data_IF_274401698988
#
_entry.id   IF_274401698988
#
_cell.length_a   1.000
_cell.length_b   1.000
_cell.length_c   1.000
_cell.angle_alpha   90.00
_cell.angle_beta   90.00
_cell.angle_gamma   90.00
#
_symmetry.space_group_name_H-M   'P 1'
#
loop_
_entity.id
_entity.type
_entity.pdbx_description
1 polymer ?
#
# COMPACT_ATOMS: atom_id res chain seq x y z
N UNK A 1 12.43 2.94 -6.28
CA UNK A 1 12.04 2.06 -5.77
C UNK A 1 13.48 1.43 -5.00
N UNK A 2 13.63 1.28 -3.77
CA UNK A 2 14.76 0.44 -3.35
C UNK A 2 14.55 -0.90 -2.70
N UNK A 3 15.19 -2.28 -3.23
CA UNK A 3 14.49 -3.37 -2.24
C UNK A 3 15.94 -3.84 -2.14
N UNK A 4 15.97 -4.99 -0.67
CA UNK A 4 17.21 -5.56 -0.01
C UNK A 4 16.65 -6.76 0.09
N UNK A 5 17.02 -7.55 -0.94
CA UNK A 5 16.58 -9.06 -1.44
C UNK A 5 17.94 -9.58 -1.43
N UNK A 6 17.67 -11.20 -0.34
CA UNK A 6 18.18 -12.06 -0.32
C UNK A 6 18.22 -13.35 -1.67
N UNK A 7 18.98 -13.54 -1.96
CA UNK A 7 18.95 -14.68 -2.75
C UNK A 7 18.87 -16.62 -1.68
N UNK A 8 18.07 -17.35 -2.51
CA UNK A 8 18.57 -18.74 -2.06
C UNK A 8 19.80 -19.41 -2.29
N UNK A 9 20.58 -20.00 -1.64
CA UNK A 9 21.98 -20.60 -1.61
C UNK A 9 21.42 -22.02 -2.06
N UNK A 10 22.67 -22.28 -3.02
CA UNK A 10 22.32 -23.74 -3.80
C UNK A 10 23.61 -24.14 -2.75
N UNK A 11 23.55 -25.13 -2.09
CA UNK A 11 24.27 -26.13 -1.80
C UNK A 11 24.23 -27.64 -1.66
N UNK A 12 25.12 -28.01 -3.24
CA UNK A 12 25.06 -29.57 -3.28
C UNK A 12 25.00 -30.51 -2.42
N UNK A 13 25.92 -29.99 -1.41
CA UNK A 13 26.88 -30.96 -0.27
C UNK A 13 26.03 -31.24 0.75
N UNK A 14 25.03 -30.19 1.39
CA UNK A 14 23.94 -29.98 2.36
C UNK A 14 22.79 -30.82 2.06
N UNK A 15 22.61 -32.31 2.22
CA UNK A 15 20.89 -33.05 2.02
C UNK A 15 20.88 -33.93 3.44
N UNK A 16 19.83 -33.14 4.11
CA UNK A 16 19.39 -33.38 5.34
C UNK A 16 18.56 -35.24 5.24
N UNK A 17 19.36 -35.35 6.41
CA UNK A 17 18.76 -37.52 6.38
C UNK A 17 17.22 -36.43 7.08
N UNK A 18 16.04 -37.55 6.17
CA UNK A 18 14.73 -37.34 6.48
C UNK A 18 14.38 -38.27 7.86
N UNK A 19 13.88 -36.99 8.87
CA UNK A 19 13.14 -37.34 9.84
C UNK A 19 12.03 -38.29 10.16
N UNK A 20 10.93 -37.90 8.99
CA UNK A 20 10.03 -38.58 9.20
C UNK A 20 9.16 -38.75 7.63
N UNK A 21 8.48 -40.04 7.37
CA UNK A 21 8.32 -40.44 6.04
C UNK A 21 7.13 -39.45 5.89
N UNK A 22 7.74 -38.88 4.13
CA UNK A 22 6.77 -37.60 3.10
C UNK A 22 5.00 -38.08 2.78
N UNK A 23 4.78 -39.41 3.19
CA UNK A 23 3.59 -39.93 2.90
C UNK A 23 2.59 -39.81 3.96
N UNK A 24 1.12 -39.46 3.63
CA UNK A 24 0.16 -39.00 4.58
C UNK A 24 -0.18 -40.81 4.90
N UNK A 25 -0.42 -40.03 6.31
CA UNK A 25 -0.81 -41.37 6.99
C UNK A 25 0.43 -42.45 7.63
N UNK A 26 1.52 -41.93 7.03
CA UNK A 26 2.48 -43.18 7.29
C UNK A 26 3.71 -42.56 8.56
N UNK A 27 3.62 -42.89 9.65
CA UNK A 27 4.71 -42.43 11.31
C UNK A 27 6.16 -43.02 10.81
N UNK A 28 6.85 -43.45 10.22
CA UNK A 28 7.72 -44.08 9.42
C UNK A 28 8.75 -42.67 9.80
N UNK A 29 9.86 -43.53 10.72
CA UNK A 29 11.57 -42.10 11.40
C UNK A 29 12.42 -43.04 10.99
N UNK A 30 12.58 -44.66 10.36
CA UNK A 30 13.72 -45.22 9.91
C UNK A 30 13.49 -45.31 8.35
N UNK A 31 14.43 -44.66 7.51
CA UNK A 31 14.97 -44.91 6.43
C UNK A 31 16.60 -45.55 6.18
N UNK A 32 16.20 -46.12 5.17
CA UNK A 32 17.51 -46.40 4.48
C UNK A 32 17.61 -46.01 2.94
N UNK A 33 19.17 -45.29 2.74
CA UNK A 33 19.68 -44.62 1.56
C UNK A 33 19.54 -46.00 0.60
N UNK A 34 19.10 -45.98 -0.44
CA UNK A 34 18.64 -46.40 -1.49
C UNK A 34 19.78 -46.89 -2.55
N UNK A 35 19.74 -44.96 -3.29
CA UNK A 35 20.53 -45.08 -4.61
C UNK A 35 20.78 -43.53 -4.24
N UNK A 36 22.14 -42.85 -4.83
CA UNK A 36 22.31 -41.60 -5.52
C UNK A 36 21.98 -41.35 -6.35
N UNK A 37 20.98 -40.43 -7.20
CA UNK A 37 20.92 -39.99 -8.27
C UNK A 37 21.22 -38.75 -8.89
N UNK A 38 21.98 -38.41 -9.89
CA UNK A 38 22.36 -37.26 -10.76
C UNK A 38 21.19 -36.74 -11.37
N UNK A 39 20.93 -35.49 -10.77
CA UNK A 39 19.93 -35.04 -11.82
C UNK A 39 20.32 -33.40 -12.24
N UNK A 40 19.65 -32.82 -13.51
CA UNK A 40 20.29 -32.17 -13.88
C UNK A 40 19.62 -30.56 -13.36
N UNK A 41 20.17 -29.69 -13.42
CA UNK A 41 19.59 -28.22 -12.55
C UNK A 41 19.82 -27.40 -13.60
N UNK A 42 19.31 -26.35 -13.81
CA UNK A 42 19.53 -25.10 -14.16
C UNK A 42 19.55 -24.35 -13.22
N UNK A 43 20.71 -23.85 -12.85
CA UNK A 43 21.90 -23.25 -12.19
C UNK A 43 22.45 -22.20 -12.84
N UNK A 44 23.10 -21.16 -12.06
CA UNK A 44 23.89 -20.21 -12.70
C UNK A 44 25.17 -20.89 -12.51
N UNK A 45 25.54 -21.65 -11.50
CA UNK A 45 26.92 -21.83 -11.51
C UNK A 45 26.42 -23.78 -11.42
N UNK A 46 25.47 -24.49 -11.09
CA UNK A 46 25.68 -25.98 -11.09
C UNK A 46 24.50 -26.29 -12.09
N UNK A 47 25.13 -27.24 -12.95
CA UNK A 47 24.39 -27.97 -13.91
C UNK A 47 23.89 -29.45 -13.67
N UNK A 48 24.12 -30.04 -12.48
CA UNK A 48 23.82 -31.09 -11.86
C UNK A 48 23.97 -30.95 -10.15
N UNK A 49 23.18 -31.90 -9.72
CA UNK A 49 23.19 -31.93 -8.56
C UNK A 49 22.74 -33.89 -8.08
N UNK A 50 23.90 -34.22 -6.83
CA UNK A 50 23.04 -35.42 -6.39
C UNK A 50 22.08 -35.71 -5.53
N UNK A 51 20.97 -36.55 -5.59
CA UNK A 51 19.82 -36.10 -4.88
C UNK A 51 19.55 -37.83 -4.50
N UNK A 52 19.06 -37.99 -2.92
CA UNK A 52 19.01 -39.49 -2.15
C UNK A 52 18.04 -39.36 -2.43
N UNK A 53 17.61 -40.53 -2.64
CA UNK A 53 16.60 -41.61 -2.71
C UNK A 53 16.66 -42.77 -1.29
N UNK A 54 15.22 -42.26 -0.56
CA UNK A 54 15.03 -43.12 0.47
C UNK A 54 13.93 -43.68 0.59
N UNK A 55 13.97 -45.20 1.20
CA UNK A 55 13.02 -46.18 1.27
C UNK A 55 12.72 -45.83 2.69
N UNK A 56 11.43 -45.55 3.44
CA UNK A 56 11.07 -45.77 4.55
C UNK A 56 10.39 -47.45 4.67
N UNK A 57 11.04 -47.84 6.29
CA UNK A 57 11.34 -49.33 6.73
C UNK A 57 9.64 -49.48 7.06
N UNK A 58 9.16 -48.82 7.24
CA UNK A 58 7.81 -48.84 7.65
C UNK A 58 6.51 -49.15 6.58
N UNK A 59 6.93 -48.20 5.61
CA UNK A 59 5.41 -48.33 4.46
C UNK A 59 5.65 -48.73 3.38
N UNK A 60 7.45 -49.01 3.67
CA UNK A 60 8.08 -49.49 2.06
C UNK A 60 8.05 -48.66 0.68
N UNK A 61 7.45 -47.41 0.98
CA UNK A 61 7.96 -46.31 0.08
C UNK A 61 8.84 -45.20 -0.22
N UNK A 62 9.44 -45.24 -1.65
CA UNK A 62 10.40 -44.39 -2.08
C UNK A 62 10.46 -42.93 -2.39
N UNK A 63 11.32 -42.32 -1.67
CA UNK A 63 11.07 -40.50 -2.11
C UNK A 63 12.66 -40.00 -1.97
N UNK A 64 12.61 -38.99 -2.37
CA UNK A 64 13.61 -37.95 -3.23
C UNK A 64 13.95 -37.19 -1.99
N UNK A 65 14.99 -37.10 -1.55
CA UNK A 65 15.42 -35.40 -0.73
C UNK A 65 16.34 -35.19 -1.57
N UNK A 66 16.16 -33.61 -1.19
CA UNK A 66 17.11 -32.75 -2.50
C UNK A 66 18.00 -31.94 -1.48
N UNK A 67 18.72 -31.51 -1.88
CA UNK A 67 20.43 -30.41 -1.27
C UNK A 67 19.55 -29.03 -0.98
N UNK A 68 20.26 -28.93 -0.38
CA UNK A 68 19.76 -27.33 -0.06
C UNK A 68 19.73 -26.27 -1.36
N UNK A 69 18.45 -25.51 -1.39
CA UNK A 69 18.42 -24.64 -2.87
C UNK A 69 17.93 -25.34 -3.73
N UNK A 70 17.58 -26.29 -3.45
CA UNK A 70 16.33 -27.43 -5.01
C UNK A 70 15.54 -28.20 -4.34
N UNK A 71 14.88 -28.42 -5.69
CA UNK A 71 13.64 -29.09 -5.24
C UNK A 71 13.13 -30.71 -6.47
N UNK A 72 11.79 -31.04 -6.75
CA UNK A 72 12.06 -31.79 -7.88
C UNK A 72 12.14 -31.20 -9.26
N UNK A 73 11.96 -29.46 -9.17
CA UNK A 73 11.79 -29.18 -10.59
C UNK A 73 13.63 -29.21 -10.56
N UNK A 74 14.13 -29.05 -12.11
CA UNK A 74 15.10 -28.54 -12.79
C UNK A 74 15.20 -27.20 -12.30
N UNK A 75 14.78 -25.89 -11.94
CA UNK A 75 15.21 -25.14 -11.35
C UNK A 75 15.70 -24.84 -10.36
N UNK A 76 16.76 -24.47 -10.12
CA UNK A 76 17.20 -24.08 -8.77
C UNK A 76 16.39 -23.00 -7.85
N UNK A 77 16.12 -22.62 -6.60
CA UNK A 77 15.57 -21.74 -5.95
C UNK A 77 16.49 -20.70 -6.01
N UNK A 78 18.05 -20.36 -6.48
CA UNK A 78 18.32 -19.36 -6.43
C UNK A 78 18.11 -18.42 -7.90
N UNK A 79 17.81 -19.36 -9.01
CA UNK A 79 17.29 -18.66 -10.19
C UNK A 79 15.84 -18.16 -10.29
N UNK A 80 14.92 -19.09 -9.35
CA UNK A 80 13.57 -18.57 -9.46
C UNK A 80 13.34 -17.63 -8.55
N UNK A 81 14.36 -17.42 -7.63
CA UNK A 81 14.63 -15.89 -6.86
C UNK A 81 15.24 -14.40 -7.75
N UNK A 82 15.68 -15.18 -8.27
CA UNK A 82 16.76 -14.05 -9.35
C UNK A 82 15.44 -13.85 -10.41
N UNK A 83 15.07 -14.57 -10.89
CA UNK A 83 13.37 -13.87 -11.61
C UNK A 83 12.77 -13.18 -10.69
N UNK A 84 12.60 -13.69 -9.76
CA UNK A 84 11.49 -12.84 -9.11
C UNK A 84 12.25 -11.43 -8.64
N UNK A 85 13.27 -11.44 -8.21
CA UNK A 85 14.15 -10.11 -7.68
C UNK A 85 14.32 -8.97 -9.43
N UNK A 86 14.25 -9.69 -10.30
CA UNK A 86 14.41 -8.80 -11.57
C UNK A 86 13.27 -8.27 -11.93
N UNK A 87 11.80 -9.23 -11.98
CA UNK A 87 10.86 -8.83 -12.07
C UNK A 87 10.06 -7.67 -11.19
N UNK A 88 10.59 -7.74 -9.85
CA UNK A 88 10.34 -6.92 -8.52
C UNK A 88 11.17 -5.47 -9.09
N UNK A 89 12.08 -5.63 -9.56
CA UNK A 89 12.69 -4.17 -9.98
C UNK A 89 12.33 -3.87 -11.24
N UNK A 90 11.31 -4.36 -11.74
CA UNK A 90 10.17 -3.23 -12.85
C UNK A 90 10.78 -4.03 -14.41
N UNK A 91 11.73 -5.19 -14.56
CA UNK A 91 11.45 -5.57 -15.79
C UNK A 91 10.56 -7.12 -16.12
N UNK A 92 9.47 -6.26 -17.62
CA UNK A 92 9.04 -7.34 -17.93
C UNK A 92 9.21 -8.60 -17.57
N UNK A 93 8.38 -9.67 -17.83
CA UNK A 93 8.62 -11.28 -18.27
C UNK A 93 9.74 -11.52 -19.26
N UNK A 94 9.45 -10.95 -20.18
CA UNK A 94 10.64 -10.98 -21.46
C UNK A 94 11.56 -10.57 -21.04
N UNK A 95 12.02 -9.19 -20.30
CA UNK A 95 13.08 -8.74 -20.12
C UNK A 95 13.41 -9.53 -19.17
N UNK A 96 13.25 -9.83 -18.11
CA UNK A 96 13.73 -11.08 -17.28
C UNK A 96 14.06 -12.18 -17.82
N UNK A 97 12.83 -12.93 -18.63
CA UNK A 97 14.00 -13.86 -19.54
C UNK A 97 15.25 -13.58 -20.57
N UNK A 98 15.33 -12.50 -20.78
CA UNK A 98 16.55 -12.26 -22.26
C UNK A 98 17.66 -11.58 -20.57
N UNK A 99 17.64 -11.39 -19.59
CA UNK A 99 18.50 -11.01 -18.59
C UNK A 99 18.61 -12.40 -18.03
N UNK A 100 18.14 -13.38 -17.56
CA UNK A 100 18.56 -14.53 -17.14
C UNK A 100 19.11 -15.58 -18.11
N UNK A 101 19.00 -15.42 -19.71
CA UNK A 101 19.90 -15.65 -20.50
C UNK A 101 21.39 -15.65 -20.58
N UNK A 102 20.93 -14.16 -20.73
CA UNK A 102 22.45 -13.18 -20.77
C UNK A 102 23.65 -13.28 -19.59
N UNK A 103 22.43 -14.01 -18.50
CA UNK A 103 23.24 -14.69 -17.20
C UNK A 103 23.66 -16.54 -16.90
N UNK A 104 23.65 -16.92 -18.28
CA UNK A 104 23.58 -18.01 -18.67
C UNK A 104 22.93 -18.85 -18.34
N UNK A 105 21.38 -18.66 -18.12
CA UNK A 105 20.52 -19.61 -17.55
C UNK A 105 19.35 -18.91 -18.44
N UNK A 106 18.91 -19.88 -19.10
CA UNK A 106 17.57 -19.83 -19.45
C UNK A 106 16.27 -20.34 -19.17
N UNK A 107 15.41 -19.12 -18.75
CA UNK A 107 13.77 -19.09 -18.08
C UNK A 107 12.85 -18.63 -18.86
N UNK A 108 11.48 -19.05 -19.30
CA UNK A 108 10.93 -18.81 -20.23
C UNK A 108 10.07 -17.69 -19.49
N UNK A 109 8.99 -16.92 -20.33
CA UNK A 109 7.98 -15.81 -19.67
C UNK A 109 7.46 -16.74 -18.80
N UNK A 110 6.77 -18.02 -19.19
CA UNK A 110 5.55 -18.39 -18.07
C UNK A 110 6.21 -19.14 -16.88
N UNK A 111 7.25 -19.31 -16.98
CA UNK A 111 7.79 -19.54 -15.56
C UNK A 111 8.39 -18.57 -14.88
N UNK A 112 8.89 -17.70 -15.27
CA UNK A 112 9.29 -16.35 -14.80
C UNK A 112 8.19 -16.02 -13.66
N UNK A 113 6.87 -16.36 -15.01
CA UNK A 113 5.19 -15.63 -14.24
C UNK A 113 4.75 -16.35 -13.17
N UNK A 114 4.87 -17.79 -13.54
CA UNK A 114 4.61 -19.10 -12.24
C UNK A 114 5.62 -18.73 -11.36
N UNK A 115 6.77 -18.64 -11.33
CA UNK A 115 7.66 -18.23 -9.67
C UNK A 115 7.67 -16.69 -8.87
N UNK A 116 6.75 -15.90 -10.08
CA UNK A 116 6.43 -14.55 -9.10
C UNK A 116 5.18 -14.54 -8.78
N UNK A 117 3.99 -15.68 -8.93
CA UNK A 117 2.67 -15.76 -8.06
C UNK A 117 3.32 -16.66 -7.16
N UNK A 118 3.83 -18.23 -7.90
CA UNK A 118 3.96 -18.89 -6.06
C UNK A 118 4.82 -18.10 -4.79
N UNK A 119 5.61 -17.52 -5.20
CA UNK A 119 6.39 -16.43 -4.22
C UNK A 119 5.38 -15.70 -3.89
N UNK A 120 4.39 -14.81 -4.31
CA UNK A 120 3.47 -13.53 -4.00
C UNK A 120 2.19 -14.36 -3.33
N UNK A 121 1.58 -15.56 -3.61
CA UNK A 121 0.75 -16.22 -3.30
C UNK A 121 1.40 -16.95 -1.47
N UNK A 122 2.75 -16.91 -1.28
CA UNK A 122 3.02 -16.86 0.24
C UNK A 122 3.69 -15.94 0.63
N UNK A 123 3.34 -14.68 0.22
CA UNK A 123 2.99 -13.54 1.44
C UNK A 123 1.57 -13.52 1.90
N UNK A 124 1.38 -13.62 2.99
CA UNK A 124 0.02 -13.72 3.48
C UNK A 124 -0.84 -12.40 2.92
N UNK A 125 -1.87 -12.24 3.11
CA UNK A 125 -3.04 -10.85 3.40
C UNK A 125 -2.00 -10.49 4.71
N UNK A 126 -1.47 -8.73 4.89
CA UNK A 126 -0.82 -8.48 6.02
C UNK A 126 -2.03 -8.13 7.08
N UNK A 127 -2.92 -8.90 7.25
CA UNK A 127 -4.16 -8.97 7.99
C UNK A 127 -3.80 -10.18 8.86
N UNK A 128 -2.86 -10.70 9.16
CA UNK A 128 -2.93 -11.55 10.05
C UNK A 128 -1.81 -11.60 11.21
N UNK A 129 -2.23 -11.91 12.47
CA UNK A 129 -1.41 -11.85 13.65
C UNK A 129 0.06 -12.40 13.12
N UNK A 130 0.21 -13.08 12.41
CA UNK A 130 1.43 -14.02 11.83
C UNK A 130 2.34 -13.20 10.96
N UNK A 131 2.35 -12.42 10.41
CA UNK A 131 3.28 -12.03 9.26
C UNK A 131 3.87 -11.07 10.47
N UNK A 132 3.25 -9.71 11.32
CA UNK A 132 3.43 -8.59 12.61
C UNK A 132 3.08 -9.32 13.76
N UNK A 133 2.91 -10.50 14.20
CA UNK A 133 3.20 -10.91 15.57
C UNK A 133 3.69 -9.52 16.73
N UNK A 134 3.11 -8.63 17.28
CA UNK A 134 3.82 -7.19 17.74
C UNK A 134 3.32 -5.98 17.39
N UNK A 135 3.03 -6.06 15.98
CA UNK A 135 3.06 -4.46 15.25
C UNK A 135 2.07 -3.88 15.80
N UNK A 136 2.36 -3.21 16.88
CA UNK A 136 1.54 -2.08 17.26
C UNK A 136 1.71 -0.66 16.94
N UNK A 137 0.82 0.03 16.27
CA UNK A 137 1.35 1.48 15.79
C UNK A 137 -0.15 2.11 16.33
N UNK A 138 0.02 3.19 16.97
CA UNK A 138 -0.99 4.26 17.48
C UNK A 138 -1.08 5.12 16.62
N UNK A 139 -0.87 5.30 15.03
CA UNK A 139 -1.16 5.87 13.89
C UNK A 139 -1.62 4.75 12.40
N UNK A 140 -2.51 5.01 11.98
CA UNK A 140 -2.78 4.29 10.92
C UNK A 140 -2.98 5.45 10.17
N UNK A 141 -2.54 5.45 8.69
CA UNK A 141 -2.67 5.95 7.34
C UNK A 141 -3.43 4.87 6.24
N UNK A 142 -4.30 5.32 5.64
CA UNK A 142 -4.81 5.13 4.49
C UNK A 142 -5.08 6.13 3.56
N UNK A 143 -5.20 5.32 2.16
CA UNK A 143 -5.08 6.01 0.57
C UNK A 143 -5.65 5.04 -0.30
N UNK A 144 -5.80 5.14 -1.35
CA UNK A 144 -6.98 4.46 -2.58
C UNK A 144 -5.72 5.20 -3.70
N UNK A 145 -5.61 4.19 -4.68
CA UNK A 145 -5.26 4.31 -5.89
C UNK A 145 -5.55 3.23 -6.83
N UNK A 146 -5.83 3.18 -8.01
CA UNK A 146 -6.20 2.35 -9.35
C UNK A 146 -5.45 1.63 -9.97
N UNK A 147 -5.33 0.44 -10.64
CA UNK A 147 -4.42 0.04 -11.78
C UNK A 147 -5.71 -0.94 -12.53
N UNK A 148 -4.61 -0.19 -13.86
CA UNK A 148 -6.33 -1.14 -14.70
C UNK A 148 -5.68 -2.84 -15.01
N UNK A 149 -6.85 -3.49 -14.80
CA UNK A 149 -6.51 -5.21 -14.77
C UNK A 149 -7.87 -5.38 -16.18
N UNK A 150 -7.54 -6.03 -16.28
CA UNK A 150 -8.68 -6.59 -18.07
C UNK A 150 -9.03 -5.61 -18.81
N UNK A 151 -8.30 -4.06 -18.63
CA UNK A 151 -8.90 -3.11 -19.22
C UNK A 151 -9.71 -2.20 -18.26
N UNK A 152 -10.46 -2.43 -17.12
CA UNK A 152 -11.02 -1.72 -15.99
C UNK A 152 -10.42 -1.47 -15.14
N UNK A 153 -10.64 -0.28 -13.97
CA UNK A 153 -9.89 0.06 -13.63
C UNK A 153 -10.22 -0.58 -11.68
N UNK A 154 -9.37 -1.68 -11.24
CA UNK A 154 -9.36 -1.71 -10.17
C UNK A 154 -8.42 -0.93 -8.56
N UNK A 155 -9.46 -1.03 -7.95
CA UNK A 155 -9.26 0.01 -7.26
C UNK A 155 -8.74 -1.04 -5.89
N UNK A 156 -7.31 0.08 -5.34
CA UNK A 156 -6.67 -0.56 -4.36
C UNK A 156 -6.73 0.18 -3.15
N UNK A 157 -6.81 -0.53 -1.88
CA UNK A 157 -6.15 0.32 -1.20
C UNK A 157 -4.79 -0.20 -0.32
N UNK A 158 -4.22 1.24 0.07
CA UNK A 158 -3.10 0.72 1.06
C UNK A 158 -3.13 1.45 2.39
N UNK A 159 -2.91 0.41 2.97
CA UNK A 159 -2.38 1.24 4.71
C UNK A 159 -1.00 1.01 5.56
N UNK A 160 -0.63 2.17 6.24
CA UNK A 160 0.84 2.24 6.36
C UNK A 160 0.52 2.78 7.87
N UNK A 161 1.87 2.57 8.67
CA UNK A 161 2.04 3.36 10.04
C UNK A 161 2.59 4.92 9.23
N UNK A 162 2.15 5.45 9.73
CA UNK A 162 2.57 7.50 9.03
C UNK A 162 3.88 7.23 9.84
N UNK A 163 4.10 7.08 10.83
CA UNK A 163 5.22 7.68 11.65
C UNK A 163 6.73 6.86 11.67
N UNK A 164 6.62 5.09 10.90
CA UNK A 164 7.44 4.53 10.75
C UNK A 164 7.77 4.78 9.24
N UNK A 165 6.69 4.42 8.47
CA UNK A 165 6.80 4.76 7.04
C UNK A 165 6.47 3.13 6.44
N UNK A 166 6.05 1.77 7.81
CA UNK A 166 6.25 0.87 7.48
C UNK A 166 4.67 0.44 6.78
N UNK A 167 4.73 -0.25 5.39
CA UNK A 167 3.84 -0.91 4.66
C UNK A 167 2.42 -1.75 5.55
N UNK A 168 1.54 -1.14 5.97
CA UNK A 168 0.46 -2.26 6.40
C UNK A 168 0.01 -3.37 5.97
N UNK A 169 -1.13 -2.93 4.64
CA UNK A 169 -1.94 -3.69 3.84
C UNK A 169 -1.71 -3.11 2.46
N UNK A 170 -1.85 -3.89 1.63
CA UNK A 170 -2.71 -3.69 0.04
C UNK A 170 -3.49 -4.39 0.08
N UNK A 171 -5.11 -3.87 0.26
CA UNK A 171 -6.55 -4.56 -0.49
C UNK A 171 -6.63 -4.37 -1.91
N UNK A 172 -7.66 -5.26 -2.85
CA UNK A 172 -8.36 -4.94 -3.33
C UNK A 172 -9.68 -4.19 -2.55
N UNK A 173 -9.86 -3.07 -3.02
CA UNK A 173 -11.22 -2.83 -3.18
C UNK A 173 -12.69 -3.11 -4.07
N UNK A 174 -14.00 -3.88 -3.37
CA UNK A 174 -15.05 -3.56 -4.60
C UNK A 174 -15.51 -2.25 -4.49
N UNK A 175 -15.75 -1.15 -4.25
CA UNK A 175 -16.01 0.02 -4.40
C UNK A 175 -15.25 1.14 -3.19
N UNK A 176 -15.14 2.62 -3.79
CA UNK A 176 -15.01 3.61 -3.02
C UNK A 176 -16.14 4.06 -1.86
N UNK A 177 -17.26 3.70 -1.86
CA UNK A 177 -17.84 4.01 -0.38
C UNK A 177 -17.71 3.87 0.92
N UNK A 178 -18.04 4.40 1.43
CA UNK A 178 -17.90 4.51 2.96
C UNK A 178 -17.92 3.16 4.18
N UNK A 179 -18.74 2.58 3.00
CA UNK A 179 -19.04 1.77 4.09
C UNK A 179 -17.95 0.76 3.83
N UNK A 180 -17.40 0.48 2.38
CA UNK A 180 -16.41 -1.00 1.61
C UNK A 180 -14.76 0.03 2.34
N UNK A 181 -14.99 1.84 2.96
CA UNK A 181 -13.56 1.79 3.46
C UNK A 181 -13.68 1.85 5.09
N UNK A 182 -15.10 1.77 5.53
CA UNK A 182 -15.45 1.60 7.16
C UNK A 182 -14.43 0.05 6.83
N UNK A 183 -15.38 -1.30 6.38
CA UNK A 183 -15.07 -2.90 6.28
C UNK A 183 -13.44 -3.17 5.94
N UNK A 184 -12.86 -2.40 5.37
CA UNK A 184 -11.71 -1.83 4.93
C UNK A 184 -10.89 -1.71 6.31
N UNK A 185 -11.22 -0.38 6.98
CA UNK A 185 -9.66 0.49 7.45
C UNK A 185 -10.33 -0.03 9.43
N UNK A 186 -11.37 -0.31 9.43
CA UNK A 186 -11.77 -0.69 10.98
C UNK A 186 -10.67 -2.18 11.65
N UNK A 187 -11.22 -3.15 10.75
CA UNK A 187 -10.31 -4.52 11.33
C UNK A 187 -9.51 -4.16 11.62
N UNK A 188 -8.18 -3.08 10.67
CA UNK A 188 -6.91 -3.13 10.83
C UNK A 188 -6.80 -2.22 11.42
N UNK A 189 -7.32 -0.82 11.84
CA UNK A 189 -7.49 -0.37 13.04
C UNK A 189 -7.27 -0.69 14.16
N UNK A 190 -7.94 -1.94 14.72
CA UNK A 190 -8.09 -2.21 15.78
C UNK A 190 -7.16 -3.55 15.96
N UNK A 191 -6.50 -4.37 14.98
CA UNK A 191 -5.59 -4.67 15.13
C UNK A 191 -4.55 -4.35 15.62
N UNK A 192 -3.78 -2.77 14.68
CA UNK A 192 -2.61 -2.14 15.37
C UNK A 192 -2.98 -1.33 16.81
N UNK A 193 -4.01 -1.51 16.93
CA UNK A 193 -4.14 -0.62 17.98
C UNK A 193 -4.25 1.01 17.61
N UNK A 194 -4.49 1.35 16.73
CA UNK A 194 -4.40 2.50 15.97
C UNK A 194 -5.65 3.67 17.14
N UNK A 195 -5.07 4.89 17.23
CA UNK A 195 -5.77 6.27 17.89
C UNK A 195 -5.90 6.86 16.85
N UNK A 196 -5.75 7.17 15.73
CA UNK A 196 -5.66 8.14 14.62
C UNK A 196 -5.24 7.83 13.26
N UNK A 197 -5.91 7.94 12.35
CA UNK A 197 -6.38 7.75 10.91
C UNK A 197 -5.92 8.60 10.02
N UNK A 198 -4.97 8.69 9.65
CA UNK A 198 -4.31 10.27 8.64
C UNK A 198 -4.56 9.72 7.10
N UNK A 199 -5.19 10.50 6.69
CA UNK A 199 -5.70 10.42 4.79
C UNK A 199 -5.24 11.35 4.18
N UNK A 200 -5.95 11.34 3.24
CA UNK A 200 -6.07 12.64 1.93
C UNK A 200 -7.21 13.23 2.59
N UNK A 201 -7.54 14.43 1.65
CA UNK A 201 -9.24 15.33 2.26
C UNK A 201 -9.95 14.54 1.32
N UNK A 202 -10.21 13.19 1.37
CA UNK A 202 -11.41 12.41 1.02
C UNK A 202 -12.41 12.29 1.87
N UNK A 203 -13.95 12.82 1.62
CA UNK A 203 -15.19 12.63 2.48
C UNK A 203 -15.69 11.64 3.23
N UNK A 204 -15.48 10.57 2.63
CA UNK A 204 -15.62 9.18 2.68
C UNK A 204 -14.36 8.51 4.32
N UNK A 205 -13.11 9.17 4.00
CA UNK A 205 -12.64 8.60 5.49
C UNK A 205 -12.55 9.69 6.69
N UNK A 206 -13.22 10.85 6.45
CA UNK A 206 -13.57 11.66 7.66
C UNK A 206 -15.02 10.96 8.66
N UNK A 207 -15.93 10.40 7.66
CA UNK A 207 -17.04 9.36 8.25
C UNK A 207 -16.39 8.33 8.69
N UNK A 208 -15.62 7.45 8.06
CA UNK A 208 -15.06 6.15 8.45
C UNK A 208 -14.33 6.63 10.03
N UNK A 209 -13.66 7.32 9.96
CA UNK A 209 -12.32 7.70 11.54
C UNK A 209 -13.72 7.96 12.52
N UNK A 210 -14.36 8.99 12.15
CA UNK A 210 -15.62 9.02 13.19
C UNK A 210 -16.47 7.41 13.82
N UNK A 211 -16.83 6.82 12.90
CA UNK A 211 -17.23 4.96 12.67
C UNK A 211 -16.21 4.42 13.46
N UNK A 212 -15.75 4.66 13.29
CA UNK A 212 -14.35 3.65 13.86
C UNK A 212 -13.56 4.07 15.46
N UNK A 213 -13.96 5.20 15.60
CA UNK A 213 -13.49 5.84 16.74
C UNK A 213 -12.34 6.54 16.76
N UNK A 214 -11.98 6.52 16.03
CA UNK A 214 -10.17 7.21 15.69
C UNK A 214 -10.27 8.96 15.70
N UNK A 215 -9.58 9.63 16.25
CA UNK A 215 -9.48 10.66 16.11
C UNK A 215 -8.46 10.59 14.59
N UNK A 216 -8.72 11.87 13.65
CA UNK A 216 -8.43 11.98 12.30
C UNK A 216 -7.35 13.07 11.97
N UNK A 217 -6.38 12.99 11.44
CA UNK A 217 -5.10 13.73 10.90
C UNK A 217 -6.07 13.79 8.89
N UNK A 218 -6.14 15.21 8.09
CA UNK A 218 -6.44 15.15 7.03
C UNK A 218 -5.25 16.18 6.58
N UNK A 219 -4.74 15.63 5.59
CA UNK A 219 -3.23 15.98 4.60
C UNK A 219 -3.40 17.19 4.81
N UNK A 220 -2.23 18.12 5.47
CA UNK A 220 -2.54 19.77 5.06
C UNK A 220 -1.67 19.82 3.64
N UNK A 221 -0.70 19.04 3.07
CA UNK A 221 -0.17 19.64 1.72
C UNK A 221 -1.74 19.79 0.81
N UNK A 222 -2.65 18.89 0.81
CA UNK A 222 -4.04 18.35 -0.31
C UNK A 222 -4.79 19.46 0.18
N UNK A 223 -5.42 19.58 1.51
CA UNK A 223 -6.22 20.93 1.79
C UNK A 223 -5.64 22.27 0.99
N UNK A 224 -4.18 22.29 1.53
CA UNK A 224 -3.21 23.84 0.89
C UNK A 224 -3.75 23.91 -0.59
N UNK A 225 -2.98 23.12 -1.17
CA UNK A 225 -3.47 22.99 -2.86
C UNK A 225 -4.55 23.13 -3.51
N UNK A 226 -5.83 22.78 -2.53
CA UNK A 226 -7.11 22.89 -2.99
C UNK A 226 -7.49 23.94 -2.54
N UNK A 227 -7.04 24.26 -1.56
CA UNK A 227 -7.78 26.01 -1.09
C UNK A 227 -7.30 27.03 -2.02
N UNK A 228 -5.56 26.92 -2.59
CA UNK A 228 -4.92 27.97 -3.53
C UNK A 228 -5.92 27.87 -4.58
N UNK A 229 -5.89 26.53 -4.88
CA UNK A 229 -6.92 26.59 -6.60
C UNK A 229 -8.03 26.76 -6.90
N UNK A 230 -8.78 26.83 -5.42
CA UNK A 230 -10.20 27.57 -5.54
C UNK A 230 -10.26 29.33 -5.05
N UNK A 231 -9.35 29.61 -4.41
CA UNK A 231 -8.73 30.62 -4.48
C UNK A 231 -8.72 31.50 -5.80
N UNK A 232 -7.81 30.97 -5.99
CA UNK A 232 -7.40 31.48 -7.36
C UNK A 232 -8.73 31.59 -8.79
N UNK A 233 -9.54 30.79 -8.90
CA UNK A 233 -10.74 30.38 -9.17
C UNK A 233 -11.98 31.52 -8.99
N UNK A 234 -11.86 31.70 -7.83
CA UNK A 234 -12.92 32.80 -7.49
C UNK A 234 -12.49 34.13 -7.07
N UNK A 235 -11.07 34.04 -6.55
CA UNK A 235 -10.47 35.89 -7.10
C UNK A 235 -11.04 36.85 -8.09
N UNK A 236 -11.19 36.53 -9.67
CA UNK A 236 -11.87 37.42 -10.74
C UNK A 236 -13.31 37.50 -10.50
N UNK A 237 -14.00 36.43 -9.98
CA UNK A 237 -15.34 35.88 -9.67
C UNK A 237 -15.67 36.92 -8.79
N UNK A 238 -15.15 37.31 -7.51
CA UNK A 238 -15.92 37.85 -6.46
C UNK A 238 -15.49 39.42 -6.89
N UNK A 239 -14.19 39.67 -7.37
CA UNK A 239 -14.23 41.11 -8.29
C UNK A 239 -15.22 41.85 -8.98
N UNK A 240 -15.96 40.75 -9.67
CA UNK A 240 -16.62 41.40 -10.52
C UNK A 240 -18.68 40.95 -9.74
N UNK A 241 -18.28 40.44 -9.30
CA UNK A 241 -19.95 40.20 -8.56
C UNK A 241 -21.26 40.30 -9.61
N UNK A 242 -20.76 39.33 -10.43
CA UNK A 242 -21.69 39.17 -11.49
C UNK A 242 -22.89 38.92 -11.82
N UNK A 243 -23.21 37.84 -10.75
CA UNK A 243 -24.56 37.17 -10.70
C UNK A 243 -25.10 38.29 -8.84
N UNK A 244 -24.64 39.04 -9.18
CA UNK A 244 -24.80 40.14 -7.63
C UNK A 244 -25.09 39.75 -6.40
N UNK A 245 -24.80 38.38 -6.20
CA UNK A 245 -25.36 37.68 -5.04
C UNK A 245 -24.42 37.94 -3.97
N UNK A 246 -23.00 38.26 -3.73
CA UNK A 246 -22.53 39.19 -2.31
C UNK A 246 -23.11 40.63 -2.60
N UNK A 247 -23.55 41.09 -3.34
CA UNK A 247 -23.92 42.93 -2.91
C UNK A 247 -25.41 42.31 -2.31
N UNK A 248 -26.21 41.30 -2.73
CA UNK A 248 -27.41 40.82 -2.20
C UNK A 248 -27.44 40.38 -0.78
N UNK A 249 -26.29 40.03 -0.72
CA UNK A 249 -26.42 39.44 1.08
C UNK A 249 -25.23 40.82 2.10
N UNK A 250 -25.15 41.75 1.45
CA UNK A 250 -23.92 42.69 2.04
C UNK A 250 -23.05 42.79 1.79
N UNK A 251 -22.38 41.69 1.12
CA UNK A 251 -20.83 41.52 1.48
C UNK A 251 -20.44 42.30 -0.16
N UNK A 252 -19.40 43.26 -0.09
CA UNK A 252 -18.32 43.85 -0.96
C UNK A 252 -18.30 43.16 -1.70
N UNK A 253 -17.52 42.92 -3.26
CA UNK A 253 -16.14 42.84 -3.57
C UNK A 253 -14.81 43.12 -3.12
N UNK A 254 -14.89 43.65 -2.62
CA UNK A 254 -13.64 44.01 -1.48
C UNK A 254 -13.45 43.07 -0.44
N UNK A 255 -14.29 42.95 0.13
CA UNK A 255 -14.55 42.40 1.65
C UNK A 255 -14.49 40.75 0.83
N UNK A 256 -15.11 40.27 -0.34
CA UNK A 256 -15.00 38.57 -0.15
C UNK A 256 -13.53 38.63 -0.92
N UNK A 257 -12.93 39.24 -1.91
CA UNK A 257 -11.19 39.29 -1.84
C UNK A 257 -10.80 38.97 -0.83
N UNK A 258 -10.78 40.09 0.14
CA UNK A 258 -9.91 39.83 1.52
C UNK A 258 -10.34 38.58 2.13
N UNK A 259 -11.42 38.09 2.33
CA UNK A 259 -11.56 36.79 2.90
C UNK A 259 -11.05 36.05 2.06
N UNK A 260 -11.00 35.71 1.07
CA UNK A 260 -10.45 34.60 0.16
C UNK A 260 -8.57 34.63 0.48
N UNK A 261 -8.25 35.66 0.62
CA UNK A 261 -6.76 36.48 0.56
C UNK A 261 -6.91 35.85 2.21
N UNK A 262 -7.49 36.08 3.09
CA UNK A 262 -7.37 35.46 4.45
C UNK A 262 -7.25 34.19 4.45
N UNK A 263 -8.56 33.26 4.27
CA UNK A 263 -8.50 31.99 3.98
C UNK A 263 -6.89 31.66 3.61
N UNK A 264 -7.18 31.65 2.23
CA UNK A 264 -4.81 31.33 2.14
C UNK A 264 -4.55 31.02 3.49
N UNK A 265 -3.98 32.39 4.02
CA UNK A 265 -3.18 32.63 5.02
C UNK A 265 -3.66 31.58 6.36
N UNK A 266 -4.69 31.32 6.61
CA UNK A 266 -5.26 30.82 7.46
C UNK A 266 -4.94 29.17 7.33
N UNK A 267 -5.03 28.81 6.19
CA UNK A 267 -4.65 27.66 5.52
C UNK A 267 -3.26 27.15 5.74
N UNK A 268 -2.68 28.33 5.11
CA UNK A 268 -1.12 28.46 5.14
C UNK A 268 -0.70 28.07 6.74
N UNK A 269 -1.03 28.94 7.61
CA UNK A 269 -0.64 29.03 9.18
C UNK A 269 -1.07 27.88 10.07
N UNK A 270 -2.29 27.91 9.44
CA UNK A 270 -3.07 26.02 10.72
C UNK A 270 -3.03 26.48 11.78
N UNK A 271 -3.39 27.53 12.54
CA UNK A 271 -3.02 27.92 14.07
C UNK A 271 -4.57 26.92 14.52
N UNK A 272 -4.49 26.40 15.30
CA UNK A 272 -5.24 25.70 16.14
C UNK A 272 -6.42 27.30 16.66
N UNK A 273 -6.84 27.78 17.34
CA UNK A 273 -6.99 29.04 18.05
C UNK A 273 -7.75 29.72 16.70
N UNK A 274 -7.47 29.40 15.18
CA UNK A 274 -7.95 30.63 14.49
C UNK A 274 -8.92 29.89 13.76
N UNK A 275 -9.82 28.60 14.60
CA UNK A 275 -10.93 28.17 14.37
C UNK A 275 -11.80 29.06 14.46
N UNK A 276 -12.18 29.83 15.36
CA UNK A 276 -13.15 30.87 15.49
C UNK A 276 -13.10 31.96 14.39
N UNK A 277 -12.06 32.18 13.84
CA UNK A 277 -12.05 33.44 12.82
C UNK A 277 -12.23 32.69 11.78
N UNK A 278 -12.12 31.57 10.82
CA UNK A 278 -12.56 30.49 10.44
C UNK A 278 -14.13 30.71 10.48
N UNK A 279 -14.67 30.86 11.34
CA UNK A 279 -16.27 30.43 12.05
C UNK A 279 -16.86 31.86 11.93
N UNK A 280 -15.95 32.98 11.83
CA UNK A 280 -15.91 34.65 11.40
C UNK A 280 -16.53 35.16 10.45
N UNK A 281 -15.12 34.40 9.14
CA UNK A 281 -15.37 34.24 7.63
C UNK A 281 -16.51 33.76 7.63
N UNK A 282 -17.60 32.48 7.55
CA UNK A 282 -17.82 31.68 7.27
C UNK A 282 -19.50 32.61 7.88
N UNK A 283 -19.45 32.91 8.81
CA UNK A 283 -21.16 33.83 9.40
C UNK A 283 -21.44 34.83 8.46
N UNK A 284 -20.20 35.39 7.32
CA UNK A 284 -20.65 36.69 6.72
C UNK A 284 -21.58 36.00 5.21
N UNK A 285 -21.45 34.87 5.01
CA UNK A 285 -21.80 34.45 4.04
C UNK A 285 -23.04 33.29 4.15
N UNK A 286 -23.88 33.43 5.55
CA UNK A 286 -24.73 32.76 6.13
C UNK A 286 -26.02 32.67 5.04
N UNK A 287 -26.14 34.26 4.98
CA UNK A 287 -27.42 34.76 3.62
C UNK A 287 -27.64 34.37 2.45
N UNK A 288 -26.46 33.58 2.19
CA UNK A 288 -26.54 33.36 0.75
C UNK A 288 -27.45 32.00 0.54
N UNK A 289 -28.82 32.06 0.31
CA UNK A 289 -29.50 31.01 0.03
C UNK A 289 -28.96 29.89 -1.03
N UNK A 290 -29.41 28.71 -0.70
CA UNK A 290 -29.07 27.43 -1.22
C UNK A 290 -29.45 27.31 -2.99
N UNK A 291 -29.21 26.54 -3.91
CA UNK A 291 -29.54 26.87 -5.04
C UNK A 291 -31.32 25.91 -5.19
N UNK A 292 -32.30 26.66 -5.48
CA UNK A 292 -33.56 25.73 -6.34
C UNK A 292 -33.21 24.57 -6.68
N UNK A 293 -33.77 23.89 -6.56
CA UNK A 293 -33.65 22.24 -7.91
C UNK A 293 -33.14 22.15 -8.75
N UNK A 294 -32.43 22.00 -9.37
CA UNK A 294 -31.81 21.74 -10.86
C UNK A 294 -30.93 23.17 -11.20
N UNK A 295 -31.28 24.18 -10.49
CA UNK A 295 -30.34 25.33 -10.23
C UNK A 295 -28.84 25.46 -10.38
N UNK A 296 -28.34 26.37 -10.57
CA UNK A 296 -26.57 26.48 -10.40
C UNK A 296 -26.42 27.58 -8.79
N UNK A 297 -25.38 26.97 -8.28
CA UNK A 297 -24.60 27.72 -7.20
C UNK A 297 -24.60 29.13 -7.38
N UNK A 298 -25.37 30.16 -6.66
CA UNK A 298 -25.22 31.36 -6.58
C UNK A 298 -23.10 31.61 -6.28
N UNK A 299 -22.37 32.29 -6.69
CA UNK A 299 -20.87 33.13 -6.14
C UNK A 299 -21.45 32.87 -4.59
N UNK A 300 -22.04 33.69 -4.12
CA UNK A 300 -21.94 33.91 -2.55
C UNK A 300 -22.39 32.97 -2.18
N UNK A 301 -23.43 31.62 -2.78
CA UNK A 301 -23.77 30.06 -1.90
C UNK A 301 -22.17 29.59 -1.71
N UNK A 302 -21.47 29.45 -3.15
CA UNK A 302 -20.13 28.91 -3.25
C UNK A 302 -19.08 29.29 -1.86
N UNK A 303 -18.64 30.75 -1.80
CA UNK A 303 -18.00 31.05 -0.64
C UNK A 303 -18.34 30.09 0.92
N UNK A 304 -20.07 30.62 0.99
CA UNK A 304 -20.55 30.44 2.34
C UNK A 304 -20.05 28.34 2.28
N UNK A 305 -20.00 27.86 1.54
CA UNK A 305 -19.68 26.52 1.19
C UNK A 305 -18.31 26.15 1.38
N UNK A 306 -17.43 27.16 0.88
CA UNK A 306 -15.92 27.07 1.05
C UNK A 306 -15.49 27.26 2.29
N UNK A 307 -16.16 28.06 3.09
CA UNK A 307 -15.71 28.73 4.47
C UNK A 307 -15.99 27.89 5.46
N UNK A 308 -17.38 26.88 5.44
CA UNK A 308 -18.40 25.69 5.93
C UNK A 308 -16.89 25.25 6.01
N UNK A 309 -16.57 24.10 4.62
CA UNK A 309 -15.92 22.99 4.52
C UNK A 309 -14.05 23.27 5.30
N UNK A 310 -14.03 24.19 5.23
CA UNK A 310 -12.61 24.97 5.58
C UNK A 310 -12.71 24.42 7.10
N UNK A 311 -13.78 25.00 7.91
CA UNK A 311 -13.97 25.55 9.22
C UNK A 311 -14.62 23.90 10.00
N UNK A 312 -15.06 23.14 9.02
CA UNK A 312 -15.57 22.00 9.77
C UNK A 312 -14.50 21.23 9.33
N UNK A 313 -13.26 21.38 8.63
CA UNK A 313 -12.04 20.51 8.65
C UNK A 313 -11.21 20.85 9.77
N UNK A 314 -10.81 21.91 10.32
CA UNK A 314 -9.94 22.65 11.01
C UNK A 314 -9.53 21.59 12.05
N UNK A 315 -10.50 21.01 12.71
CA UNK A 315 -9.17 20.39 13.66
C UNK A 315 -8.96 18.37 13.40
N UNK A 316 -9.54 18.25 12.07
CA UNK A 316 -8.44 17.24 11.35
C UNK A 316 -7.78 17.74 10.70
N UNK A 317 -7.39 19.04 10.47
CA UNK A 317 -6.73 19.58 9.64
C UNK A 317 -5.26 19.97 10.47
N UNK A 318 -5.47 20.45 11.69
CA UNK A 318 -4.63 20.90 12.73
C UNK A 318 -4.32 19.59 13.71
N UNK A 319 -4.92 18.61 13.86
CA UNK A 319 -4.55 17.27 14.43
C UNK A 319 -3.22 16.89 15.10
N UNK A 320 -2.08 17.14 14.12
CA UNK A 320 -0.78 17.05 14.26
C UNK A 320 -0.04 17.61 14.91
N UNK A 321 -0.50 18.95 15.48
CA UNK A 321 -0.15 19.94 16.21
C UNK A 321 0.15 19.20 17.60
N UNK A 322 -0.75 18.69 17.97
CA UNK A 322 -1.68 18.01 19.28
C UNK A 322 -1.51 16.62 19.43
N UNK A 323 -1.50 15.99 18.57
CA UNK A 323 -1.77 14.60 18.86
C UNK A 323 -0.22 14.22 19.41
N UNK A 324 -0.32 13.13 20.36
CA UNK A 324 0.86 12.36 20.66
C UNK A 324 0.59 11.10 20.34
N UNK A 325 1.68 10.34 20.56
CA UNK A 325 1.44 8.72 20.36
C UNK A 325 1.59 8.42 22.08
N UNK A 326 1.82 7.28 22.52
CA UNK A 326 1.68 6.28 23.61
C UNK A 326 3.22 6.62 24.04
N UNK A 327 4.54 6.86 23.18
CA UNK A 327 5.80 6.89 23.65
C UNK A 327 6.15 8.13 23.01
N UNK A 328 5.22 9.79 22.60
CA UNK A 328 5.75 10.67 22.41
C UNK A 328 5.66 10.91 21.05
N UNK A 329 4.91 9.87 19.94
CA UNK A 329 5.28 10.09 19.11
C UNK A 329 4.34 11.42 18.10
N UNK A 330 4.90 11.58 16.82
CA UNK A 330 3.90 13.03 16.38
C UNK A 330 3.80 13.07 15.06
N UNK A 331 2.78 13.36 14.83
CA UNK A 331 2.27 13.64 13.33
C UNK A 331 3.10 14.77 12.61
N UNK A 332 3.90 14.55 11.17
CA UNK A 332 3.87 15.32 10.32
C UNK A 332 2.49 16.61 9.86
N UNK A 333 1.81 15.86 9.46
CA UNK A 333 0.40 16.40 9.19
C UNK A 333 0.16 16.12 7.41
N UNK A 334 1.04 15.00 7.10
CA UNK A 334 0.68 14.85 5.59
C UNK A 334 0.60 13.44 5.89
N UNK A 335 -0.18 13.21 4.57
CA UNK A 335 -0.28 11.07 4.24
C UNK A 335 0.70 10.80 3.42
N UNK A 336 2.29 11.63 3.27
CA UNK A 336 3.16 11.57 2.53
C UNK A 336 3.47 9.81 2.64
N UNK A 337 3.37 9.00 3.45
CA UNK A 337 3.50 7.74 4.23
C UNK A 337 2.69 7.01 3.20
N UNK A 338 1.64 7.26 2.85
CA UNK A 338 0.68 6.69 2.00
C UNK A 338 0.96 6.77 0.36
N UNK A 339 1.29 7.91 -0.02
CA UNK A 339 1.67 8.48 -1.19
C UNK A 339 2.72 7.39 -1.70
N UNK A 340 4.19 7.66 -1.10
CA UNK A 340 5.39 6.92 -0.88
C UNK A 340 5.03 5.65 -1.32
N UNK A 341 4.25 4.76 -0.07
CA UNK A 341 4.27 3.65 -0.57
C UNK A 341 3.00 2.97 -1.35
N UNK A 342 2.40 3.61 -2.15
CA UNK A 342 1.40 3.94 -3.59
C UNK A 342 2.66 3.96 -4.58
N UNK A 343 2.95 5.56 -4.45
CA UNK A 343 4.53 5.11 -5.57
C UNK A 343 5.11 3.85 -5.51
N UNK A 344 6.37 3.65 -4.65
CA UNK A 344 6.83 2.39 -4.72
C UNK A 344 6.32 0.76 -4.92
N UNK A 345 5.10 0.67 -3.87
CA UNK A 345 4.82 -0.89 -4.09
C UNK A 345 3.46 -0.76 -5.19
N UNK A 346 3.02 0.02 -5.56
CA UNK A 346 2.00 -0.51 -6.36
C UNK A 346 1.97 0.45 -7.90
N UNK A 347 2.58 1.85 -7.81
CA UNK A 347 3.15 2.37 -9.21
C UNK A 347 4.51 2.10 -9.99
N UNK A 348 5.07 2.14 -9.53
CA UNK A 348 6.59 1.80 -10.03
C UNK A 348 6.47 1.00 -10.76
N UNK A 349 6.28 -0.52 -10.41
CA UNK A 349 6.10 -1.88 -11.39
C UNK A 349 4.36 -1.49 -11.97
N UNK A 350 3.95 -0.97 -11.71
CA UNK A 350 2.61 -0.84 -12.40
C UNK A 350 2.74 0.31 -14.35
N UNK A 351 3.95 1.30 -13.74
CA UNK A 351 4.00 1.65 -14.92
C UNK A 351 4.48 1.34 -16.31
N UNK A 352 4.79 0.19 -15.98
CA UNK A 352 5.88 -0.37 -17.32
C UNK A 352 4.91 -1.68 -17.57
N UNK A 353 3.73 -2.12 -17.27
CA UNK A 353 2.53 -2.51 -17.81
C UNK A 353 1.31 -2.03 -18.42
N UNK A 354 0.73 -3.00 -19.25
CA UNK A 354 -0.50 -2.19 -19.77
C UNK A 354 -1.68 -2.32 -18.82
N UNK A 355 -1.04 -3.35 -17.80
CA UNK A 355 -2.28 -3.46 -16.88
C UNK A 355 -2.29 -5.26 -16.55
N UNK A 356 -3.00 -5.61 -15.62
CA UNK A 356 -2.48 -6.88 -15.04
C UNK A 356 -4.15 -7.58 -15.86
N UNK A 357 -4.02 -8.95 -15.29
CA UNK A 357 -4.65 -9.71 -15.78
C UNK A 357 -5.56 -10.26 -15.23
N UNK A 358 -5.55 -10.90 -13.87
CA UNK A 358 -6.35 -11.06 -13.01
C UNK A 358 -5.94 -10.37 -11.61
N UNK A 359 -6.90 -10.16 -11.32
CA UNK A 359 -7.03 -9.09 -9.84
C UNK A 359 -6.26 -9.51 -8.95
N UNK A 360 -6.20 -10.22 -8.30
CA UNK A 360 -5.29 -11.31 -7.44
C UNK A 360 -3.88 -11.38 -7.26
N UNK A 361 -3.23 -10.86 -8.90
CA UNK A 361 -2.00 -11.21 -8.77
C UNK A 361 -1.45 -9.49 -8.24
N UNK A 362 -2.74 -8.06 -9.12
CA UNK A 362 -2.09 -7.18 -9.16
C UNK A 362 -1.61 -6.90 -7.44
N UNK A 363 -2.99 -7.69 -6.43
CA UNK A 363 -2.91 -7.24 -5.14
C UNK A 363 -1.91 -8.46 -4.70
N UNK A 364 -0.97 -9.80 -4.49
CA UNK A 364 -0.21 -10.48 -4.30
C UNK A 364 1.39 -9.83 -4.51
N UNK A 365 1.60 -9.33 -5.67
CA UNK A 365 2.30 -8.59 -6.73
C UNK A 365 3.01 -7.19 -5.69
N UNK A 366 1.78 -6.44 -5.28
CA UNK A 366 1.95 -5.45 -4.88
C UNK A 366 2.35 -5.51 -3.10
N UNK A 367 1.50 -6.80 -2.60
CA UNK A 367 2.38 -7.06 -1.26
C UNK A 367 3.29 -8.20 -1.07
N UNK A 368 3.95 -8.40 -2.22
CA UNK A 368 4.81 -8.71 -2.34
C UNK A 368 5.98 -7.66 -2.28
N UNK A 369 6.20 -6.65 -3.06
CA UNK A 369 6.88 -5.81 -2.82
C UNK A 369 6.64 -4.85 -1.91
N UNK A 370 5.60 -4.52 -1.36
CA UNK A 370 5.28 -3.60 -0.11
C UNK A 370 6.17 -4.57 1.37
N UNK A 371 5.95 -6.23 1.11
CA UNK A 371 7.11 -6.68 2.07
C UNK A 371 8.21 -6.94 1.84
N UNK A 372 9.02 -7.01 0.57
CA UNK A 372 10.43 -6.94 0.04
C UNK A 372 10.66 -5.47 1.09
N UNK A 373 10.09 -4.20 0.73
CA UNK A 373 10.20 -2.98 1.03
C UNK A 373 10.27 -2.49 2.73
N UNK A 374 9.96 -3.54 3.70
CA UNK A 374 9.23 -3.51 4.96
C UNK A 374 10.77 -3.92 5.29
N UNK A 375 11.79 -4.91 4.70
CA UNK A 375 13.31 -5.14 5.47
C UNK A 375 14.24 -3.95 4.76
N UNK A 376 14.04 -3.26 4.18
CA UNK A 376 14.78 -1.69 3.94
C UNK A 376 15.98 -1.59 5.01
N UNK A 377 15.64 -1.48 5.94
CA UNK A 377 16.21 -1.41 7.19
C UNK A 377 16.79 -2.00 7.93
N UNK A 378 16.72 -3.87 7.79
CA UNK A 378 17.19 -5.17 8.46
C UNK A 378 18.26 -5.07 7.96
N UNK A 379 19.10 -5.71 8.54
CA UNK A 379 20.44 -6.29 8.60
C UNK A 379 20.56 -7.36 7.12
N UNK A 380 19.35 -8.29 7.39
CA UNK A 380 19.19 -9.72 6.93
C UNK A 380 18.33 -9.01 5.35
N UNK A 381 18.05 -8.34 5.55
CA UNK A 381 16.85 -7.88 4.30
C UNK A 381 15.70 -9.18 3.82
N UNK A 382 15.22 -8.87 2.99
CA UNK A 382 14.34 -9.68 2.41
C UNK A 382 14.33 -11.35 2.34
N UNK A 383 14.20 -12.25 2.99
CA UNK A 383 14.50 -13.46 2.49
C UNK A 383 13.25 -14.12 1.56
N UNK A 384 13.20 -14.24 0.40
CA UNK A 384 12.09 -14.63 -0.27
C UNK A 384 10.69 -15.87 0.16
N UNK A 385 9.88 -15.46 -0.15
CA UNK A 385 8.78 -16.60 0.65
C UNK A 385 8.69 -17.73 0.20
N UNK A 386 9.18 -18.69 1.01
CA UNK A 386 9.06 -20.30 0.72
C UNK A 386 10.35 -20.63 -0.20
N UNK A 387 11.43 -19.54 -0.44
CA UNK A 387 12.73 -20.04 -0.81
C UNK A 387 13.48 -20.02 0.33
N UNK A 388 12.84 -19.96 1.73
CA UNK A 388 13.80 -20.89 2.97
C UNK A 388 13.16 -22.13 2.98
N UNK A 389 14.53 -22.68 3.70
CA UNK A 389 14.94 -24.17 3.90
C UNK A 389 13.92 -24.45 5.24
#
# INVERSE_FOLDING_TARGET
MRLRIVLPKVNPEMIEVPRHCVYAGCRGRKFQLRQEVTKPLRDTVYHEVVVHRYQCLKCRRTFRVYPQGTTPDQTSQRVKGLAVMLYLLGLSYGATSLALEGLGVYLCKSRIYDAVQETAKRVPGLKRDQVFAGVRTPALGGDLTSVKCKGEWLPLGITVDPISGLALTIDALAAQDIKTLQDWIEPIAKSVGATVLVTDDADGFKTVADEVGVQHQVCKAHVLRNTEALIERYQPLVAKDADGSLAAIGVSPQQATADLTRLGQLVKSRQKEQAPELEALHRRYLDAAPPQEGGHQSLAYRLRLLFLDRWNLWHRLTRYRTWKGPNGETLDGTNNACERSIGWWIKERYRTMRGYKVPENAVRVSRLLAWCGNFLTTEDGATLPGFQQ
#
